data_IF_423647012918
#
_entry.id   IF_423647012918
#
_cell.length_a   1.000
_cell.length_b   1.000
_cell.length_c   1.000
_cell.angle_alpha   90.00
_cell.angle_beta   90.00
_cell.angle_gamma   90.00
#
_symmetry.space_group_name_H-M   'P 1'
#
loop_
_entity.id
_entity.type
_entity.pdbx_description
1 polymer ?
#
# COMPACT_ATOMS: atom_id res chain seq x y z
N UNK A 1 -9.60 -28.33 17.11
CA UNK A 1 -8.59 -27.84 16.37
C UNK A 1 -6.87 -28.28 16.82
N UNK A 2 -6.35 -29.00 16.30
CA UNK A 2 -4.69 -29.06 16.91
C UNK A 2 -4.06 -28.26 15.89
N UNK A 3 -2.81 -28.18 16.72
CA UNK A 3 -1.81 -27.31 15.86
C UNK A 3 -1.45 -27.42 14.21
N UNK A 4 -1.37 -28.97 14.22
CA UNK A 4 -1.21 -29.58 13.45
C UNK A 4 -2.48 -29.85 12.28
N UNK A 5 -3.28 -29.63 12.07
CA UNK A 5 -4.75 -29.87 11.91
C UNK A 5 -5.24 -27.94 11.24
N UNK A 6 -4.14 -27.30 11.87
CA UNK A 6 -4.41 -25.73 11.10
C UNK A 6 -3.37 -25.55 10.35
N UNK A 7 -2.01 -26.78 10.59
CA UNK A 7 -0.89 -26.44 9.71
C UNK A 7 -1.53 -27.14 8.28
N UNK A 8 -1.69 -28.29 8.21
CA UNK A 8 -2.21 -29.34 7.19
C UNK A 8 -3.54 -28.29 6.51
N UNK A 9 -4.31 -27.49 7.17
CA UNK A 9 -5.23 -26.82 6.06
C UNK A 9 -4.39 -26.02 5.68
N UNK A 10 -3.83 -24.81 6.25
CA UNK A 10 -2.98 -23.77 5.59
C UNK A 10 -2.05 -24.35 4.26
N UNK A 11 -1.52 -24.95 4.64
CA UNK A 11 -0.59 -25.85 3.64
C UNK A 11 -1.60 -26.67 2.24
N UNK A 12 -3.03 -26.67 2.60
CA UNK A 12 -3.70 -27.10 1.22
C UNK A 12 -4.35 -25.93 0.91
N UNK A 13 -4.08 -25.04 1.28
CA UNK A 13 -5.12 -23.95 0.63
C UNK A 13 -3.78 -23.16 -0.42
N UNK A 14 -4.40 -22.84 -1.84
CA UNK A 14 -2.84 -22.92 -2.77
C UNK A 14 -3.21 -20.79 -2.46
N UNK A 15 -3.86 -20.37 -2.03
CA UNK A 15 -4.13 -18.84 -1.60
C UNK A 15 -3.18 -18.91 -0.60
N UNK A 16 -2.98 -19.28 0.36
CA UNK A 16 -2.55 -19.15 2.01
C UNK A 16 -0.73 -19.68 1.50
N UNK A 17 0.09 -18.78 1.23
CA UNK A 17 1.71 -18.82 1.14
C UNK A 17 1.95 -19.11 2.55
N UNK A 18 3.18 -20.33 2.88
CA UNK A 18 3.62 -20.11 4.28
C UNK A 18 4.42 -18.90 4.73
N UNK A 19 3.82 -18.41 5.64
CA UNK A 19 5.12 -17.70 5.99
C UNK A 19 6.36 -18.18 6.76
N UNK A 20 6.76 -18.63 6.55
CA UNK A 20 8.04 -19.61 7.67
C UNK A 20 9.23 -18.52 8.29
N UNK A 21 10.43 -18.79 8.78
CA UNK A 21 11.46 -18.11 9.06
C UNK A 21 12.17 -17.76 8.00
N UNK A 22 11.99 -18.42 7.00
CA UNK A 22 13.04 -17.50 5.90
C UNK A 22 12.29 -16.65 4.92
N UNK A 23 10.80 -16.67 4.83
CA UNK A 23 10.12 -14.95 4.61
C UNK A 23 10.61 -14.40 5.53
N UNK A 24 10.39 -14.27 7.19
CA UNK A 24 10.59 -13.26 8.14
C UNK A 24 12.52 -12.79 8.14
N UNK A 25 12.82 -13.74 8.02
CA UNK A 25 14.34 -13.34 7.56
C UNK A 25 15.23 -12.00 6.96
N UNK A 26 14.43 -11.97 6.23
CA UNK A 26 14.50 -10.73 5.11
C UNK A 26 13.48 -9.11 5.04
N UNK A 27 12.31 -9.81 5.99
CA UNK A 27 11.16 -9.02 5.58
C UNK A 27 11.83 -7.38 6.52
N UNK A 28 11.70 -6.46 5.51
CA UNK A 28 11.83 -5.15 6.20
C UNK A 28 10.20 -4.48 6.74
N UNK A 29 10.17 -4.13 7.92
CA UNK A 29 9.05 -3.67 8.63
C UNK A 29 9.49 -1.60 8.17
N UNK A 30 8.29 -1.54 7.14
CA UNK A 30 7.92 -0.60 6.74
C UNK A 30 7.04 0.44 7.57
N UNK A 31 7.37 1.47 8.52
CA UNK A 31 6.55 2.11 9.03
C UNK A 31 6.15 3.25 8.47
N UNK A 32 4.85 3.23 8.00
CA UNK A 32 4.01 4.37 7.53
C UNK A 32 3.91 5.22 7.53
N UNK A 33 4.85 6.57 7.15
CA UNK A 33 4.97 7.80 7.77
C UNK A 33 3.57 8.49 7.66
N UNK A 34 3.31 8.99 8.53
CA UNK A 34 2.11 10.12 8.96
C UNK A 34 2.07 10.73 7.79
N UNK A 35 0.55 10.57 6.74
CA UNK A 35 0.56 12.14 5.74
C UNK A 35 -0.05 13.44 6.54
N UNK A 36 0.69 14.27 6.46
CA UNK A 36 0.15 15.95 6.75
C UNK A 36 -1.14 16.67 6.43
N UNK A 37 -1.83 16.04 6.66
CA UNK A 37 -2.94 17.32 6.35
C UNK A 37 -3.29 18.17 6.20
N UNK A 38 -3.24 18.96 4.68
CA UNK A 38 -3.10 20.27 4.65
C UNK A 38 -4.22 21.12 3.94
N UNK A 39 -4.77 21.94 3.76
CA UNK A 39 -5.63 22.24 2.55
C UNK A 39 -4.15 23.17 1.64
N UNK A 40 -4.58 22.76 0.32
CA UNK A 40 -4.32 22.69 -1.20
C UNK A 40 -5.16 23.41 -1.66
N UNK A 41 -4.87 24.22 -2.26
CA UNK A 41 -6.28 24.84 -3.80
C UNK A 41 -5.34 24.27 -4.83
N UNK A 42 -6.27 23.38 -5.59
CA UNK A 42 -6.23 23.12 -7.04
C UNK A 42 -6.55 23.29 -7.65
N UNK A 43 -6.54 23.25 -9.60
CA UNK A 43 -7.87 23.55 -10.59
C UNK A 43 -9.02 22.15 -10.34
N UNK A 44 -10.43 22.88 -10.29
CA UNK A 44 -11.32 22.26 -10.88
C UNK A 44 -11.31 20.88 -11.38
N UNK A 45 -10.94 20.65 -12.54
CA UNK A 45 -10.81 20.18 -13.75
C UNK A 45 -9.72 18.99 -13.16
N UNK A 46 -8.69 18.83 -12.63
CA UNK A 46 -7.76 18.58 -11.81
C UNK A 46 -8.27 17.24 -10.47
N UNK A 47 -8.95 18.35 -9.85
CA UNK A 47 -9.99 17.31 -8.55
C UNK A 47 -10.83 16.49 -9.05
N UNK A 48 -11.86 16.76 -10.34
CA UNK A 48 -12.32 16.15 -10.67
C UNK A 48 -12.45 14.96 -11.55
N UNK A 49 -10.80 14.80 -12.10
CA UNK A 49 -10.26 13.81 -13.26
C UNK A 49 -10.18 12.87 -11.65
N UNK A 50 -9.25 13.08 -10.84
CA UNK A 50 -9.01 12.19 -9.80
C UNK A 50 -10.09 11.74 -9.17
N UNK A 51 -11.17 12.02 -8.77
CA UNK A 51 -12.27 11.94 -8.35
C UNK A 51 -12.81 11.13 -9.17
N UNK A 52 -12.95 11.05 -10.56
CA UNK A 52 -13.60 9.87 -11.23
C UNK A 52 -12.94 8.87 -11.39
N UNK A 53 -12.07 8.63 -10.75
CA UNK A 53 -10.94 6.96 -11.00
C UNK A 53 -11.45 6.38 -9.78
N UNK A 54 -12.95 7.12 -8.51
CA UNK A 54 -13.35 6.24 -7.61
C UNK A 54 -12.77 6.58 -6.39
N UNK A 55 -12.80 5.92 -5.48
CA UNK A 55 -12.00 5.59 -3.84
C UNK A 55 -10.49 6.00 -3.93
N UNK A 56 -9.74 6.45 -2.76
CA UNK A 56 -8.52 6.78 -2.82
C UNK A 56 -7.77 7.61 -3.80
N UNK A 57 -8.24 8.68 -4.55
CA UNK A 57 -8.24 9.79 -5.35
C UNK A 57 -7.33 10.32 -4.85
N UNK A 58 -7.17 10.82 -3.27
CA UNK A 58 -6.37 11.71 -2.48
C UNK A 58 -4.93 10.70 -2.74
N UNK A 59 -5.15 9.48 -2.93
CA UNK A 59 -3.87 8.90 -2.89
C UNK A 59 -2.89 8.35 -3.82
N UNK A 60 -3.68 8.72 -4.65
CA UNK A 60 -3.43 9.14 -6.48
C UNK A 60 -2.67 10.17 -6.26
N UNK A 61 -2.81 11.02 -6.27
CA UNK A 61 -3.02 12.76 -6.13
C UNK A 61 -1.60 12.69 -5.73
N UNK A 62 -1.11 12.50 -4.00
CA UNK A 62 -0.44 12.53 -3.26
C UNK A 62 1.20 10.98 -4.48
N UNK A 63 0.51 10.11 -4.83
CA UNK A 63 1.46 9.60 -5.29
C UNK A 63 2.38 10.38 -6.38
N UNK A 64 1.68 11.37 -7.23
CA UNK A 64 2.09 11.97 -8.67
C UNK A 64 3.05 12.98 -8.16
N UNK A 65 2.58 13.39 -7.31
CA UNK A 65 3.19 14.83 -6.25
C UNK A 65 4.83 14.05 -5.80
N UNK A 66 4.62 12.90 -5.12
CA UNK A 66 5.77 12.18 -4.96
C UNK A 66 6.72 11.58 -6.24
N UNK A 67 6.01 10.94 -7.30
CA UNK A 67 6.75 10.74 -8.45
C UNK A 67 7.50 12.33 -8.39
N UNK A 68 6.53 13.12 -9.21
CA UNK A 68 7.25 14.20 -9.48
C UNK A 68 8.65 15.31 -8.77
N UNK A 69 8.43 14.77 -7.54
CA UNK A 69 9.26 15.32 -6.47
C UNK A 69 10.73 14.74 -6.81
N UNK A 70 10.45 12.98 -6.27
CA UNK A 70 12.02 12.35 -6.73
C UNK A 70 12.59 12.31 -7.97
N UNK A 71 12.00 12.39 -9.12
CA UNK A 71 12.20 12.99 -10.51
C UNK A 71 12.84 14.51 -10.14
N UNK A 72 12.60 15.48 -9.59
CA UNK A 72 13.41 16.83 -9.39
C UNK A 72 14.82 16.61 -8.26
N UNK A 73 14.93 15.60 -7.15
CA UNK A 73 15.87 15.16 -7.08
C UNK A 73 17.38 14.49 -7.23
N UNK A 74 16.93 13.87 -8.56
CA UNK A 74 17.84 13.54 -9.23
C UNK A 74 18.91 14.49 -10.10
#
# INVERSE_FOLDING_TARGET
MTEAEIEAAAASDGDAQPTDEAFWANAEVVMPQPKRAISLRVDSDVLEWFKSHGSGYQTRMNAVLRAYMEAQQR
#
